data_IF_069926688312
#
_entry.id   IF_069926688312
#
_cell.length_a   1.000
_cell.length_b   1.000
_cell.length_c   1.000
_cell.angle_alpha   90.00
_cell.angle_beta   90.00
_cell.angle_gamma   90.00
#
_symmetry.space_group_name_H-M   'P 1'
#
loop_
_entity.id
_entity.type
_entity.pdbx_description
1 polymer ?
#
# COMPACT_ATOMS: atom_id res chain seq x y z
N UNK A 1 15.18 -3.70 -21.95
CA UNK A 1 13.94 -3.67 -21.10
C UNK A 1 13.15 -2.05 -21.58
N UNK A 2 12.13 -2.16 -21.93
CA UNK A 2 11.66 -1.02 -21.71
C UNK A 2 10.55 -0.62 -20.24
N UNK A 3 10.54 0.78 -20.61
CA UNK A 3 9.87 1.14 -18.68
C UNK A 3 8.23 0.38 -18.86
N UNK A 4 7.74 0.46 -20.30
CA UNK A 4 6.40 -0.42 -20.23
C UNK A 4 6.79 -1.76 -19.98
N UNK A 5 7.96 -2.52 -20.39
CA UNK A 5 8.01 -4.03 -19.93
C UNK A 5 8.11 -4.01 -18.55
N UNK A 6 8.69 -3.50 -17.88
CA UNK A 6 9.09 -3.02 -16.05
C UNK A 6 7.25 -3.21 -15.54
N UNK A 7 6.77 -2.18 -15.75
CA UNK A 7 6.01 -1.99 -14.97
C UNK A 7 4.77 -3.42 -15.56
N UNK A 8 4.93 -4.02 -16.57
CA UNK A 8 3.94 -4.93 -17.24
C UNK A 8 4.40 -6.05 -16.30
N UNK A 9 5.69 -6.15 -15.94
CA UNK A 9 6.31 -7.62 -15.23
C UNK A 9 5.69 -7.49 -13.63
N UNK A 10 6.10 -6.41 -13.14
CA UNK A 10 5.85 -5.93 -11.97
C UNK A 10 4.13 -5.81 -11.64
N UNK A 11 2.99 -5.75 -12.61
CA UNK A 11 1.73 -5.96 -12.44
C UNK A 11 1.60 -7.48 -12.31
N UNK A 12 2.48 -8.30 -13.28
CA UNK A 12 1.96 -9.81 -13.06
C UNK A 12 2.37 -10.17 -11.98
N UNK A 13 3.93 -10.44 -11.43
CA UNK A 13 3.77 -10.72 -10.23
C UNK A 13 3.29 -9.70 -8.95
N UNK A 14 2.50 -8.89 -9.23
CA UNK A 14 2.13 -8.22 -7.59
C UNK A 14 0.37 -8.78 -8.11
N UNK A 15 -0.14 -9.31 -9.36
CA UNK A 15 -1.33 -10.19 -9.47
C UNK A 15 -1.49 -11.62 -8.82
N UNK A 16 -0.19 -12.31 -9.06
CA UNK A 16 0.32 -13.32 -8.88
C UNK A 16 0.23 -13.58 -7.35
N UNK A 17 0.64 -12.75 -6.19
CA UNK A 17 0.97 -12.91 -4.97
C UNK A 17 0.04 -12.28 -4.15
N UNK A 18 -0.60 -11.49 -5.22
CA UNK A 18 -1.86 -10.82 -4.02
C UNK A 18 -3.28 -11.28 -4.26
N UNK A 19 -3.93 -11.15 -5.39
CA UNK A 19 -5.14 -11.73 -6.20
C UNK A 19 -5.36 -12.60 -5.26
N UNK A 20 -6.77 -13.26 -4.53
CA UNK A 20 -7.04 -14.17 -3.85
C UNK A 20 -6.65 -14.41 -2.66
N UNK A 21 -5.92 -13.52 -2.16
CA UNK A 21 -5.21 -13.37 -0.93
C UNK A 21 -5.88 -12.09 0.07
N UNK A 22 -5.48 -11.96 1.26
CA UNK A 22 -6.21 -10.65 1.56
C UNK A 22 -5.06 -10.52 3.00
N UNK A 23 -5.70 -9.38 3.59
CA UNK A 23 -5.15 -8.55 4.56
C UNK A 23 -5.34 -9.28 5.77
N UNK A 24 -4.44 -9.75 6.47
CA UNK A 24 -4.50 -10.22 7.31
C UNK A 24 -4.28 -9.61 9.11
N UNK A 25 -3.33 -8.98 8.87
CA UNK A 25 -2.86 -7.83 9.82
C UNK A 25 -1.90 -6.60 9.33
N UNK A 26 -1.62 -5.86 9.96
CA UNK A 26 -0.88 -4.52 9.75
C UNK A 26 -0.18 -3.94 11.07
N UNK A 27 0.74 -3.01 10.61
CA UNK A 27 1.52 -2.46 11.23
C UNK A 27 1.47 -0.93 10.83
N UNK A 28 1.49 -0.27 11.70
CA UNK A 28 1.78 1.54 11.13
C UNK A 28 2.87 1.72 12.18
N UNK A 29 3.76 2.56 11.70
CA UNK A 29 5.29 2.98 12.25
C UNK A 29 5.44 4.41 11.23
N UNK A 30 7.09 4.33 11.43
CA UNK A 30 7.42 5.10 10.15
C UNK A 30 6.82 4.68 8.77
N UNK A 31 6.47 3.47 8.34
CA UNK A 31 5.81 2.95 7.25
C UNK A 31 4.54 2.30 7.77
N UNK A 32 3.58 2.25 6.50
CA UNK A 32 2.67 0.75 6.98
C UNK A 32 3.64 -0.56 6.57
N UNK A 33 2.94 -1.57 7.47
CA UNK A 33 3.23 -3.12 6.64
C UNK A 33 2.44 -3.56 6.63
N UNK A 34 1.13 -4.28 5.47
CA UNK A 34 0.25 -5.10 5.44
C UNK A 34 0.79 -6.25 4.93
N UNK A 35 0.26 -7.11 5.91
CA UNK A 35 0.66 -8.55 5.91
C UNK A 35 -0.77 -9.55 5.15
N UNK A 36 -0.43 -10.04 3.82
CA UNK A 36 -0.62 -10.56 2.74
C UNK A 36 -0.61 -11.99 2.13
N UNK A 37 -1.12 -12.71 2.67
CA UNK A 37 -0.97 -14.50 1.97
C UNK A 37 0.71 -14.59 2.22
N UNK A 38 1.41 -14.71 2.91
CA UNK A 38 2.92 -14.69 3.02
C UNK A 38 4.02 -13.48 2.61
N UNK A 39 3.00 -12.33 1.91
CA UNK A 39 3.99 -11.13 2.17
C UNK A 39 3.60 -9.94 3.01
N UNK A 40 4.62 -9.62 2.92
CA UNK A 40 4.19 -7.89 3.62
C UNK A 40 4.49 -6.91 2.12
N UNK A 41 3.47 -5.76 2.06
CA UNK A 41 2.98 -5.17 1.76
C UNK A 41 3.62 -3.82 2.16
N UNK A 42 4.90 -3.09 2.37
CA UNK A 42 5.13 -1.88 2.63
C UNK A 42 5.11 -0.61 1.78
N UNK A 43 4.66 0.42 2.43
CA UNK A 43 4.35 1.79 1.92
C UNK A 43 4.31 2.88 2.70
N UNK A 44 5.12 4.13 2.55
CA UNK A 44 4.72 5.44 2.99
C UNK A 44 3.80 5.89 3.25
N UNK A 45 2.57 5.67 1.98
CA UNK A 45 1.83 6.37 2.30
C UNK A 45 0.39 5.38 1.58
N UNK A 46 -0.67 5.87 2.26
CA UNK A 46 -2.05 4.83 2.09
C UNK A 46 -3.00 5.46 1.87
N UNK A 47 -3.92 5.18 0.94
CA UNK A 47 -5.13 6.11 0.39
C UNK A 47 -6.21 5.90 0.29
N UNK A 48 -7.36 6.22 0.58
CA UNK A 48 -8.83 5.69 0.67
C UNK A 48 -9.60 7.11 0.44
N UNK A 49 -10.66 7.22 -0.35
CA UNK A 49 -11.55 8.05 -0.60
C UNK A 49 -12.51 7.88 0.48
N UNK A 50 -12.60 7.25 1.75
CA UNK A 50 -12.93 7.37 3.16
C UNK A 50 -12.52 7.85 4.00
N UNK A 51 -11.43 8.12 3.44
CA UNK A 51 -10.76 9.37 4.84
C UNK A 51 -11.13 10.77 5.43
N UNK A 52 -11.66 11.42 4.07
CA UNK A 52 -12.20 12.92 4.19
C UNK A 52 -13.07 12.69 5.10
N UNK A 53 -14.06 12.06 4.78
CA UNK A 53 -15.44 11.75 5.93
C UNK A 53 -15.36 11.27 7.08
N UNK A 54 -14.21 10.18 7.22
CA UNK A 54 -14.23 9.47 8.69
C UNK A 54 -12.86 11.03 9.33
N UNK A 55 -12.47 12.10 8.93
CA UNK A 55 -11.62 12.93 9.74
C UNK A 55 -12.89 13.71 10.07
N UNK A 56 -13.31 14.40 9.10
CA UNK A 56 -14.73 14.98 9.54
C UNK A 56 -15.35 14.66 10.40
N UNK A 57 -15.97 13.42 10.66
CA UNK A 57 -16.57 12.51 11.64
C UNK A 57 -15.50 12.67 12.97
N UNK A 58 -14.45 12.11 13.27
CA UNK A 58 -13.65 12.20 14.26
C UNK A 58 -13.42 13.39 15.04
N UNK A 59 -13.14 14.40 13.67
CA UNK A 59 -13.61 15.99 14.32
C UNK A 59 -14.63 16.21 15.47
N UNK A 60 -15.97 15.66 14.90
CA UNK A 60 -17.29 16.18 15.17
C UNK A 60 -17.76 15.35 16.77
N UNK A 61 -17.27 14.05 16.44
CA UNK A 61 -17.92 13.07 17.79
C UNK A 61 -16.94 12.15 18.58
N UNK A 62 -15.85 12.28 18.14
CA UNK A 62 -14.87 12.07 18.86
C UNK A 62 -13.41 12.68 19.55
N UNK A 63 -14.25 13.76 20.59
CA UNK A 63 -12.77 14.47 21.32
C UNK A 63 -11.83 14.64 21.46
N UNK A 64 -10.75 13.05 21.91
CA UNK A 64 -10.30 12.85 21.76
C UNK A 64 -8.98 12.94 20.36
N UNK A 65 -9.93 13.04 19.53
CA UNK A 65 -8.85 13.30 18.19
C UNK A 65 -7.83 14.67 17.83
N UNK A 66 -8.56 15.51 18.72
CA UNK A 66 -8.13 17.04 18.43
C UNK A 66 -7.07 16.50 18.88
N UNK A 67 -6.34 16.39 20.06
CA UNK A 67 -5.46 16.01 20.56
C UNK A 67 -4.09 14.68 20.19
N UNK A 68 -4.54 13.98 19.37
CA UNK A 68 -3.93 13.07 18.01
C UNK A 68 -2.47 13.91 17.95
N UNK A 69 -1.55 13.07 17.73
CA UNK A 69 -0.58 13.62 17.09
C UNK A 69 -0.65 13.66 15.30
N UNK A 70 -0.99 11.97 15.15
CA UNK A 70 -0.69 12.06 13.59
C UNK A 70 -2.27 11.59 13.04
N UNK A 71 -3.20 12.47 13.46
CA UNK A 71 -4.37 12.53 13.05
C UNK A 71 -4.73 11.45 11.66
N UNK A 72 -4.14 11.84 10.76
CA UNK A 72 -4.63 10.94 9.41
C UNK A 72 -4.38 9.55 9.33
N UNK A 73 -3.49 9.02 10.34
CA UNK A 73 -2.85 8.01 10.65
C UNK A 73 -4.24 6.80 11.06
N UNK A 74 -5.19 7.73 12.24
CA UNK A 74 -6.33 7.22 12.47
C UNK A 74 -7.62 6.98 11.82
N UNK A 75 -7.62 7.64 11.03
CA UNK A 75 -8.77 7.23 9.48
C UNK A 75 -8.27 6.31 8.88
N UNK A 76 -7.22 6.41 8.16
CA UNK A 76 -5.90 5.88 7.43
C UNK A 76 -6.04 4.19 8.55
N UNK A 77 -6.14 4.05 9.67
CA UNK A 77 -5.69 2.98 10.48
C UNK A 77 -7.22 1.99 9.99
N UNK A 78 -8.46 3.11 10.67
CA UNK A 78 -9.80 2.51 10.37
C UNK A 78 -10.15 2.39 8.95
N UNK A 79 -9.65 2.47 8.42
CA UNK A 79 -9.65 2.02 6.28
C UNK A 79 -9.31 0.74 6.64
N UNK A 80 -8.07 0.87 6.85
CA UNK A 80 -7.38 -0.75 6.80
C UNK A 80 -7.96 -1.38 7.39
N UNK A 81 -7.73 -1.14 8.81
CA UNK A 81 -8.74 -2.47 9.64
C UNK A 81 -9.96 -3.23 8.52
N UNK A 82 -11.15 -2.19 8.32
CA UNK A 82 -12.22 -2.55 7.82
C UNK A 82 -11.71 -3.18 6.78
N UNK A 83 -10.80 -3.11 6.06
CA UNK A 83 -10.96 -4.30 4.88
C UNK A 83 -10.00 -5.20 5.29
N UNK A 84 -9.30 -6.04 6.40
CA UNK A 84 -9.19 -6.94 7.43
C UNK A 84 -9.56 -8.00 6.60
N UNK A 85 -9.34 -9.26 5.80
CA UNK A 85 -9.54 -10.68 5.71
C UNK A 85 -11.43 -10.19 4.31
N UNK A 86 -11.28 -9.22 3.80
CA UNK A 86 -11.30 -8.59 2.72
C UNK A 86 -10.53 -9.19 1.65
N UNK A 87 -10.89 -10.39 0.26
CA UNK A 87 -10.22 -10.89 -0.54
C UNK A 87 -10.09 -9.95 -1.39
N UNK A 88 -8.62 -9.76 -1.71
CA UNK A 88 -8.31 -8.63 -2.86
C UNK A 88 -8.39 -9.36 -4.43
N UNK A 89 -9.64 -9.11 -4.50
CA UNK A 89 -9.77 -9.27 -6.02
C UNK A 89 -9.17 -8.73 -7.40
N UNK A 90 -8.70 -7.37 -7.40
CA UNK A 90 -8.15 -6.88 -8.64
C UNK A 90 -6.85 -6.03 -7.90
N UNK A 91 -5.64 -6.22 -8.72
CA UNK A 91 -4.65 -5.36 -8.17
C UNK A 91 -4.11 -4.13 -9.91
N UNK A 92 -4.07 -3.11 -9.74
CA UNK A 92 -3.93 -2.36 -10.92
C UNK A 92 -2.56 -1.60 -10.14
N UNK A 93 -1.79 -0.84 -11.29
CA UNK A 93 -0.62 0.21 -11.13
C UNK A 93 -1.26 1.11 -12.29
N UNK A 94 -0.84 2.55 -12.25
CA UNK A 94 -0.92 3.63 -13.13
C UNK A 94 0.06 4.30 -13.51
N UNK A 95 0.27 5.03 -14.49
CA UNK A 95 1.28 5.68 -15.15
C UNK A 95 2.61 5.83 -13.54
N UNK A 96 2.23 6.53 -13.08
CA UNK A 96 3.13 6.71 -11.54
C UNK A 96 3.34 5.30 -10.51
N UNK A 97 2.60 4.42 -10.92
CA UNK A 97 2.75 3.20 -10.33
C UNK A 97 2.40 3.33 -9.07
N UNK A 98 1.25 4.14 -8.60
CA UNK A 98 0.35 4.00 -7.71
C UNK A 98 -0.41 2.30 -7.68
N UNK A 99 -0.14 1.80 -6.44
CA UNK A 99 -1.08 0.54 -6.31
C UNK A 99 -1.63 0.47 -5.71
N UNK A 100 -2.97 0.04 -6.43
CA UNK A 100 -4.31 0.34 -6.00
C UNK A 100 -4.75 -1.55 -5.81
N UNK A 101 -5.20 -1.75 -4.59
CA UNK A 101 -6.02 -2.82 -4.40
C UNK A 101 -7.43 -3.08 -4.52
N UNK A 102 -8.69 -3.54 -4.91
CA UNK A 102 -9.66 -3.78 -5.33
C UNK A 102 -9.71 -4.72 -4.24
N UNK A 103 -11.00 -4.69 -3.22
CA UNK A 103 -11.75 -5.72 -2.85
C UNK A 103 -12.79 -6.60 -2.86
N UNK A 104 -13.62 -7.19 -2.77
CA UNK A 104 -14.11 -8.00 -2.96
C UNK A 104 -16.08 -7.13 -2.46
N UNK A 105 -15.88 -6.68 -1.68
CA UNK A 105 -16.54 -5.18 -1.31
C UNK A 105 -17.05 -4.17 -2.29
N UNK A 106 -16.05 -4.12 -3.18
CA UNK A 106 -15.73 -3.14 -4.67
C UNK A 106 -15.47 -1.75 -4.17
N UNK A 107 -14.50 -1.88 -2.36
CA UNK A 107 -13.77 -0.57 -1.95
C UNK A 107 -12.31 -1.02 -2.05
N UNK A 108 -11.82 -0.32 -2.23
CA UNK A 108 -10.13 0.12 -2.57
C UNK A 108 -9.33 0.73 -1.43
N UNK A 109 -8.03 0.32 -1.35
CA UNK A 109 -6.96 0.96 -0.76
C UNK A 109 -5.76 1.02 -2.00
N UNK A 110 -5.38 2.25 -2.10
CA UNK A 110 -3.91 2.73 -2.76
C UNK A 110 -3.01 3.05 -1.85
N UNK A 111 -1.98 2.48 -2.43
CA UNK A 111 -0.23 2.68 -2.05
C UNK A 111 0.01 3.99 -3.26
N UNK A 112 0.47 4.94 -2.30
CA UNK A 112 0.86 6.06 -3.15
C UNK A 112 2.38 6.40 -3.58
N UNK A 113 2.50 6.87 -4.45
CA UNK A 113 3.57 7.27 -4.96
C UNK A 113 4.29 8.89 -5.11
N UNK A 114 3.52 9.44 -3.99
CA UNK A 114 3.16 11.49 -4.15
C UNK A 114 3.95 11.40 -2.95
N UNK A 115 4.99 10.42 -1.89
CA UNK A 115 5.35 10.93 -0.72
C UNK A 115 6.29 11.42 -0.87
N UNK A 116 6.44 12.88 -0.73
CA UNK A 116 7.76 13.78 -0.67
C UNK A 116 8.90 12.88 -0.21
N UNK A 117 10.03 13.80 -0.34
CA UNK A 117 11.61 12.97 0.86
C UNK A 117 11.52 12.06 1.52
N UNK A 118 10.82 11.20 0.56
CA UNK A 118 10.92 9.48 1.04
C UNK A 118 11.86 8.61 -0.25
N UNK A 119 12.66 7.59 -0.03
CA UNK A 119 14.04 7.45 -1.03
C UNK A 119 12.75 5.91 -1.48
N UNK A 120 12.02 5.93 -1.02
CA UNK A 120 10.86 4.65 -2.17
C UNK A 120 9.78 5.11 -1.21
N UNK A 121 8.31 4.57 -2.27
CA UNK A 121 6.93 4.31 -1.78
C UNK A 121 6.21 3.55 -1.46
N UNK A 122 6.65 2.24 -2.10
CA UNK A 122 5.60 1.16 -1.75
C UNK A 122 6.92 -0.15 -2.08
N UNK A 123 6.70 -1.22 -1.50
CA UNK A 123 7.30 -2.46 -1.73
C UNK A 123 7.18 -3.82 -1.48
N UNK A 124 6.31 -4.76 -2.28
CA UNK A 124 6.25 -5.89 -2.07
C UNK A 124 7.57 -7.36 -1.41
N UNK A 125 7.75 -8.08 -0.68
CA UNK A 125 8.34 -8.82 0.20
C UNK A 125 8.36 -10.21 1.01
N UNK A 126 9.32 -10.69 1.38
CA UNK A 126 8.87 -11.69 2.18
C UNK A 126 9.00 -11.83 3.62
N UNK A 127 9.23 -10.29 3.99
CA UNK A 127 9.97 -10.01 5.19
C UNK A 127 9.22 -8.18 5.93
N UNK A 128 8.95 -7.88 6.92
CA UNK A 128 8.29 -6.59 7.26
C UNK A 128 9.60 -5.67 7.01
N UNK A 129 10.70 -5.83 6.88
CA UNK A 129 12.27 -5.39 6.67
C UNK A 129 12.14 -3.96 5.43
N UNK A 130 13.22 -3.83 5.56
CA UNK A 130 13.44 -2.13 4.79
C UNK A 130 13.80 -2.57 3.20
N UNK A 131 13.14 -2.25 2.11
CA UNK A 131 13.44 -2.62 0.68
C UNK A 131 14.52 -2.47 -0.05
N UNK A 132 15.64 -1.80 0.62
CA UNK A 132 16.71 -1.93 0.24
C UNK A 132 17.46 -3.20 0.89
N UNK A 133 17.47 -3.83 1.69
CA UNK A 133 17.72 -5.37 1.97
C UNK A 133 16.92 -6.26 1.18
N UNK A 134 15.60 -6.28 0.70
CA UNK A 134 14.95 -7.10 -0.14
C UNK A 134 13.78 -6.61 -0.27
N UNK A 135 13.38 -6.84 -1.90
CA UNK A 135 12.23 -6.93 -2.15
C UNK A 135 12.25 -7.80 -3.43
N UNK A 136 10.60 -7.93 -3.80
CA UNK A 136 10.26 -8.92 -4.84
C UNK A 136 9.70 -7.66 -5.96
N UNK A 137 9.24 -6.81 -5.67
CA UNK A 137 8.87 -5.63 -6.13
C UNK A 137 9.32 -4.11 -5.78
N UNK A 138 9.75 -3.08 -5.82
CA UNK A 138 9.80 -2.26 -5.34
C UNK A 138 9.42 -0.51 -6.16
N UNK A 139 8.77 -0.01 -5.65
CA UNK A 139 8.59 1.35 -6.47
C UNK A 139 9.49 2.15 -5.68
N UNK A 140 10.50 2.87 -6.10
CA UNK A 140 11.45 3.78 -5.25
C UNK A 140 11.57 5.46 -5.89
N UNK A 141 10.64 5.34 -6.53
CA UNK A 141 9.77 6.74 -6.52
C UNK A 141 8.59 6.84 -8.00
N UNK A 142 7.90 8.18 -7.75
CA UNK A 142 7.21 7.79 -9.30
C UNK A 142 7.29 7.69 -10.51
N UNK A 143 6.88 6.66 -11.00
CA UNK A 143 7.52 6.01 -12.46
C UNK A 143 8.53 5.10 -12.15
N UNK A 144 9.15 4.43 -11.35
CA UNK A 144 10.48 4.15 -10.51
C UNK A 144 10.71 2.96 -9.89
N UNK A 145 10.30 1.46 -11.20
CA UNK A 145 9.91 0.36 -10.37
C UNK A 145 11.24 -0.66 -10.81
N UNK A 146 11.61 -1.12 -9.95
CA UNK A 146 11.99 -2.39 -9.94
C UNK A 146 11.37 -3.89 -9.18
N UNK A 147 12.24 -5.07 -10.43
CA UNK A 147 11.76 -6.45 -9.48
C UNK A 147 13.00 -7.25 -9.12
N UNK A 148 13.20 -8.02 -8.54
CA UNK A 148 14.31 -9.09 -8.88
C UNK A 148 14.52 -9.78 -9.87
N UNK A 149 13.95 -9.98 -10.60
CA UNK A 149 14.44 -10.52 -11.71
C UNK A 149 15.00 -9.31 -12.74
N UNK A 150 15.48 -8.16 -11.94
CA UNK A 150 16.12 -7.45 -12.67
C UNK A 150 17.88 -7.85 -12.79
N UNK A 151 18.58 -8.47 -13.82
CA UNK A 151 20.19 -8.66 -13.76
C UNK A 151 20.69 -7.40 -13.91
N UNK A 152 21.66 -7.44 -13.00
CA UNK A 152 22.70 -6.14 -12.99
C UNK A 152 23.43 -6.50 -13.99
#
# INVERSE_FOLDING_TARGET
MTENDKGSQALATLTEALIGNFISGFRVGDWWCLYVGGYCLLAQEVVSADEPQLNQWYQTHYPPFADCVDKENISKTTVVAAHLRRIITEVALDNDYNLTLSFDNGRRLTLSTDTDIVDWQWALNETDNDPYISHIVACFGAGEISTTEDPE
#
